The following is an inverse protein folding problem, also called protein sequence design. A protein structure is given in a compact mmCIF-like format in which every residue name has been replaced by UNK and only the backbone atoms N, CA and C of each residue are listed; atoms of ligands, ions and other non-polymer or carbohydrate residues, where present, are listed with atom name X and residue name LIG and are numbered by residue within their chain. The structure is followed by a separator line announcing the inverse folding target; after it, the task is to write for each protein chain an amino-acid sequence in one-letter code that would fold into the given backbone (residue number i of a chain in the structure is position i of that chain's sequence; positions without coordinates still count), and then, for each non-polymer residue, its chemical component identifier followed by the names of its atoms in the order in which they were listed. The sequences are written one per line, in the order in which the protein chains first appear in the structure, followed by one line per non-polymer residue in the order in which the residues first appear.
data_IF_887803474746
#
_entry.id   IF_887803474746
#
_cell.length_a   1.000
_cell.length_b   1.000
_cell.length_c   1.000
_cell.angle_alpha   90.00
_cell.angle_beta   90.00
_cell.angle_gamma   90.00
#
_symmetry.space_group_name_H-M   'P 1'
#
loop_
_entity.id
_entity.type
_entity.pdbx_description
1 polymer ?
#
# COMPACT_ATOMS: atom_id res chain seq x y z
N UNK A 1 -29.24 -11.54 3.20
CA UNK A 1 -28.63 -10.21 3.94
C UNK A 1 -27.90 -9.47 3.01
N UNK A 2 -28.22 -7.96 3.28
CA UNK A 2 -27.50 -7.06 2.42
C UNK A 2 -26.08 -6.89 1.95
N UNK A 3 -25.33 -7.03 1.03
CA UNK A 3 -23.45 -7.34 1.40
C UNK A 3 -23.10 -5.78 2.30
N UNK A 4 -23.99 -4.61 2.69
CA UNK A 4 -23.27 -3.78 3.69
C UNK A 4 -24.20 -4.38 4.74
N UNK A 5 -24.95 -4.83 4.79
CA UNK A 5 -25.35 -5.14 6.76
C UNK A 5 -24.49 -6.45 7.09
N UNK A 6 -23.56 -7.15 6.19
CA UNK A 6 -22.91 -7.98 6.45
C UNK A 6 -21.03 -7.27 6.79
N UNK A 7 -20.91 -6.45 6.09
CA UNK A 7 -19.81 -5.43 6.08
C UNK A 7 -20.12 -4.70 7.51
N UNK A 8 -20.91 -3.99 7.64
CA UNK A 8 -21.12 -3.52 8.90
C UNK A 8 -21.79 -4.61 10.22
N UNK A 9 -21.77 -5.73 10.04
CA UNK A 9 -22.14 -6.62 11.41
C UNK A 9 -20.27 -7.00 11.50
N UNK A 10 -19.69 -7.33 10.62
CA UNK A 10 -18.15 -7.99 10.52
C UNK A 10 -17.10 -6.65 11.28
N UNK A 11 -17.61 -5.36 11.15
CA UNK A 11 -16.54 -4.19 11.72
C UNK A 11 -17.28 -3.98 12.96
N UNK A 12 -18.22 -4.05 13.09
CA UNK A 12 -18.86 -3.75 14.68
C UNK A 12 -18.36 -4.87 15.24
N UNK A 13 -18.01 -6.25 15.17
CA UNK A 13 -17.68 -7.77 15.84
C UNK A 13 -16.44 -7.25 15.80
N UNK A 14 -15.61 -6.79 14.75
CA UNK A 14 -14.13 -6.43 14.93
C UNK A 14 -13.71 -5.73 15.78
N UNK A 15 -14.18 -4.28 15.83
CA UNK A 15 -14.21 -3.19 16.47
C UNK A 15 -14.18 -4.03 18.10
N UNK A 16 -15.41 -4.33 18.25
CA UNK A 16 -15.69 -4.89 19.92
C UNK A 16 -14.41 -5.85 20.28
N UNK A 17 -14.07 -6.68 19.81
CA UNK A 17 -12.94 -7.70 20.15
C UNK A 17 -11.90 -6.95 19.71
N UNK A 18 -11.75 -5.96 19.12
CA UNK A 18 -10.17 -5.37 19.72
C UNK A 18 -10.21 -4.85 20.60
N UNK A 19 -11.16 -4.16 21.00
CA UNK A 19 -11.34 -3.31 22.34
C UNK A 19 -11.14 -4.08 23.21
N UNK A 20 -11.42 -5.92 23.19
CA UNK A 20 -11.47 -6.67 24.69
C UNK A 20 -9.61 -7.72 24.26
N UNK A 21 -9.34 -7.03 23.52
CA UNK A 21 -7.48 -8.05 23.48
C UNK A 21 -7.23 -6.89 24.39
N UNK A 22 -7.41 -5.49 24.59
CA UNK A 22 -6.48 -4.77 25.67
C UNK A 22 -6.73 -5.24 27.23
N UNK A 23 -8.04 -6.33 27.12
CA UNK A 23 -8.05 -6.58 28.55
C UNK A 23 -8.23 -7.77 29.45
N UNK A 24 -7.57 -9.14 28.44
CA UNK A 24 -6.83 -10.56 28.68
C UNK A 24 -5.60 -10.46 28.20
N UNK A 25 -5.05 -11.96 28.60
CA UNK A 25 -3.73 -12.38 28.65
C UNK A 25 -3.17 -11.86 27.03
N UNK A 26 -1.91 -10.94 26.68
CA UNK A 26 -2.00 -10.16 25.48
C UNK A 26 -1.38 -11.54 24.31
N UNK A 27 -0.82 -12.57 24.71
CA UNK A 27 -0.80 -13.75 24.01
C UNK A 27 -1.65 -14.84 22.83
N UNK A 28 -2.95 -15.19 23.76
CA UNK A 28 -3.84 -15.55 24.07
C UNK A 28 -4.89 -14.67 22.50
N UNK A 29 -4.87 -13.86 23.46
CA UNK A 29 -6.11 -12.84 22.70
C UNK A 29 -5.39 -12.29 21.12
N UNK A 30 -4.49 -11.86 21.33
CA UNK A 30 -3.68 -11.66 19.70
C UNK A 30 -3.69 -12.36 18.74
N UNK A 31 -3.97 -13.81 19.27
CA UNK A 31 -4.02 -15.06 18.34
C UNK A 31 -5.84 -15.14 17.90
N UNK A 32 -6.30 -15.06 18.57
CA UNK A 32 -7.52 -15.21 18.58
C UNK A 32 -8.45 -14.28 17.79
N UNK A 33 -7.62 -13.21 17.86
CA UNK A 33 -8.43 -11.74 16.60
C UNK A 33 -7.78 -11.32 15.71
N UNK A 34 -5.98 -12.32 15.46
CA UNK A 34 -5.08 -12.77 14.26
C UNK A 34 -6.54 -13.41 13.11
N UNK A 35 -6.90 -14.68 14.06
CA UNK A 35 -8.06 -16.06 13.43
C UNK A 35 -9.41 -14.93 12.63
N UNK A 36 -9.64 -14.44 13.75
CA UNK A 36 -11.02 -13.83 13.43
C UNK A 36 -10.77 -12.95 12.01
N UNK A 37 -9.73 -12.30 12.27
CA UNK A 37 -9.67 -11.20 10.94
C UNK A 37 -9.32 -12.11 9.77
N UNK A 38 -8.68 -13.37 9.91
CA UNK A 38 -8.39 -14.01 8.67
C UNK A 38 -9.78 -14.58 8.43
N UNK A 39 -10.91 -15.28 9.31
CA UNK A 39 -11.96 -15.85 8.91
C UNK A 39 -12.88 -14.31 8.05
N UNK A 40 -13.06 -13.15 9.16
CA UNK A 40 -13.80 -11.92 7.87
C UNK A 40 -13.22 -11.68 6.78
N UNK A 41 -11.68 -11.76 6.13
CA UNK A 41 -11.50 -11.35 5.34
C UNK A 41 -11.55 -12.77 4.43
N UNK A 42 -11.94 -14.05 4.61
CA UNK A 42 -11.91 -15.10 3.55
C UNK A 42 -13.59 -15.45 3.75
N UNK A 43 -14.34 -14.71 4.41
CA UNK A 43 -15.67 -14.89 4.70
C UNK A 43 -16.66 -14.36 3.57
N UNK A 44 -15.82 -12.32 3.52
CA UNK A 44 -16.57 -11.59 2.74
C UNK A 44 -16.19 -11.57 1.49
N UNK A 45 -17.02 -11.62 0.68
CA UNK A 45 -16.95 -11.70 -0.92
C UNK A 45 -16.18 -10.43 -1.55
N UNK A 46 -14.88 -11.19 -2.02
CA UNK A 46 -14.40 -9.79 -2.78
C UNK A 46 -14.46 -9.67 -4.25
N UNK A 47 -15.20 -10.65 -5.07
CA UNK A 47 -15.31 -10.39 -6.53
C UNK A 47 -17.00 -10.65 -6.17
N UNK A 48 -17.66 -9.44 -7.12
CA UNK A 48 -19.17 -9.10 -6.65
C UNK A 48 -19.37 -9.22 -8.51
N UNK A 49 -20.63 -9.36 -8.79
CA UNK A 49 -21.26 -9.48 -10.01
C UNK A 49 -21.61 -8.03 -10.59
N UNK A 50 -21.52 -7.74 -11.51
CA UNK A 50 -21.36 -6.66 -12.60
C UNK A 50 -22.90 -6.29 -12.90
N UNK A 51 -23.26 -5.55 -12.38
CA UNK A 51 -24.85 -5.04 -12.16
C UNK A 51 -25.50 -5.16 -14.08
N UNK A 52 -26.45 -5.77 -14.32
CA UNK A 52 -27.25 -6.31 -15.28
C UNK A 52 -26.34 -7.35 -16.23
N UNK A 53 -25.45 -7.55 -15.89
CA UNK A 53 -24.78 -8.37 -16.27
C UNK A 53 -24.04 -9.85 -15.45
N UNK A 54 -24.88 -10.87 -15.28
CA UNK A 54 -24.43 -12.10 -14.14
C UNK A 54 -23.22 -12.82 -14.75
N UNK A 55 -22.55 -13.14 -15.75
CA UNK A 55 -21.70 -13.47 -16.50
C UNK A 55 -20.53 -12.68 -16.31
N UNK A 56 -20.29 -11.69 -15.75
CA UNK A 56 -18.74 -11.15 -15.75
C UNK A 56 -19.05 -10.26 -13.83
N UNK A 57 -17.51 -10.52 -13.50
CA UNK A 57 -17.30 -10.61 -12.28
C UNK A 57 -16.10 -8.84 -12.25
N UNK A 58 -16.11 -8.14 -11.18
CA UNK A 58 -15.01 -7.24 -10.43
C UNK A 58 -14.46 -7.42 -9.86
N UNK A 59 -12.98 -7.09 -8.93
CA UNK A 59 -12.63 -7.42 -7.90
C UNK A 59 -13.34 -6.29 -7.20
N UNK A 60 -13.30 -5.91 -6.35
CA UNK A 60 -13.76 -5.09 -4.77
C UNK A 60 -12.87 -5.15 -3.65
N UNK A 61 -12.11 -4.89 -2.97
CA UNK A 61 -11.33 -4.82 -1.95
C UNK A 61 -11.89 -3.79 -0.91
N UNK A 62 -12.62 -3.03 -0.72
CA UNK A 62 -12.95 -1.55 -0.10
C UNK A 62 -13.04 -2.19 1.12
N UNK A 63 -13.84 -3.17 1.27
CA UNK A 63 -14.17 -4.23 2.70
C UNK A 63 -12.89 -4.08 3.38
N UNK A 64 -12.37 -5.29 2.12
CA UNK A 64 -11.23 -6.08 2.68
C UNK A 64 -9.44 -4.97 3.50
N UNK A 65 -9.80 -3.84 2.67
CA UNK A 65 -8.71 -2.58 2.77
C UNK A 65 -9.39 -1.93 4.31
N UNK A 66 -10.68 -1.81 4.54
CA UNK A 66 -10.82 -1.81 6.15
C UNK A 66 -10.70 -2.16 7.15
N UNK A 67 -10.74 -3.40 6.91
CA UNK A 67 -10.70 -4.40 7.99
C UNK A 67 -9.06 -4.52 7.76
N UNK A 68 -8.43 -4.80 7.09
CA UNK A 68 -6.65 -4.83 7.12
C UNK A 68 -6.54 -3.09 7.81
N UNK A 69 -6.44 -1.97 7.63
CA UNK A 69 -6.12 -1.00 8.12
C UNK A 69 -6.65 -1.25 9.81
N UNK A 70 -8.00 -1.75 10.36
CA UNK A 70 -8.00 -1.91 11.46
C UNK A 70 -7.40 -2.88 12.51
N UNK A 71 -6.46 -4.19 11.31
CA UNK A 71 -6.05 -5.42 12.26
C UNK A 71 -5.01 -4.48 12.07
N UNK A 72 -3.79 -3.70 11.46
CA UNK A 72 -2.49 -2.91 11.28
C UNK A 72 -2.09 -1.89 12.47
N UNK A 73 -3.76 -1.54 12.89
CA UNK A 73 -3.89 -0.34 14.30
C UNK A 73 -3.67 -1.11 15.31
N UNK A 74 -3.86 -2.11 15.70
CA UNK A 74 -3.72 -3.45 16.46
C UNK A 74 -2.51 -3.82 17.08
N UNK A 75 -1.83 -3.60 15.22
CA UNK A 75 -0.34 -4.50 15.76
C UNK A 75 0.94 -3.67 15.87
N UNK A 76 1.94 -4.29 16.30
CA UNK A 76 3.50 -3.30 15.98
C UNK A 76 4.40 -2.80 14.82
N UNK A 77 4.35 -2.33 14.63
CA UNK A 77 4.57 -1.75 13.67
C UNK A 77 5.89 -2.88 12.30
N UNK A 78 6.52 -3.15 13.41
CA UNK A 78 7.86 -4.19 13.21
C UNK A 78 6.69 -5.40 12.61
N UNK A 79 5.66 -5.80 12.45
CA UNK A 79 5.16 -6.95 12.16
C UNK A 79 4.16 -6.56 11.16
N UNK A 80 4.42 -5.51 10.45
CA UNK A 80 3.21 -5.24 8.99
C UNK A 80 3.84 -5.57 8.28
N UNK A 81 5.01 -5.80 7.99
CA UNK A 81 5.75 -6.21 6.40
C UNK A 81 5.48 -7.79 6.19
N UNK A 82 5.57 -8.02 7.74
CA UNK A 82 5.16 -9.66 6.98
C UNK A 82 4.02 -10.12 7.22
N UNK A 83 2.55 -9.11 7.90
CA UNK A 83 1.49 -9.41 7.66
C UNK A 83 0.82 -9.43 6.47
N UNK A 84 1.31 -7.85 5.79
CA UNK A 84 1.04 -7.28 4.56
C UNK A 84 1.47 -8.24 3.72
N UNK A 85 2.19 -8.58 3.19
CA UNK A 85 2.63 -10.02 2.46
C UNK A 85 1.89 -11.26 2.61
N UNK A 86 1.88 -11.39 3.85
CA UNK A 86 0.72 -12.81 3.69
C UNK A 86 -0.54 -12.52 3.48
N UNK A 87 -0.98 -11.34 3.56
CA UNK A 87 -2.57 -10.78 3.36
C UNK A 87 -2.35 -10.61 1.23
N UNK A 88 -1.15 -10.32 0.67
CA UNK A 88 -1.09 -9.96 -0.50
C UNK A 88 -1.09 -11.67 -1.53
N UNK A 89 -0.60 -12.44 -0.44
CA UNK A 89 -0.88 -13.87 -0.97
C UNK A 89 -1.68 -14.49 -1.37
N UNK A 90 -2.84 -13.90 -0.12
CA UNK A 90 -4.15 -14.18 0.06
C UNK A 90 -5.09 -13.21 -1.09
N UNK A 91 -5.00 -11.94 -1.62
CA UNK A 91 -5.54 -11.14 -2.03
C UNK A 91 -4.59 -10.90 -3.23
N UNK A 92 -4.20 -11.41 -3.97
CA UNK A 92 -3.51 -10.95 -5.11
C UNK A 92 -3.46 -9.79 -6.02
N UNK A 93 -4.66 -9.77 -6.31
CA UNK A 93 -5.59 -8.17 -7.26
C UNK A 93 -5.76 -7.38 -6.37
N UNK A 94 -5.15 -7.18 -5.35
CA UNK A 94 -5.56 -5.95 -4.26
C UNK A 94 -4.34 -5.00 -4.84
N UNK A 95 -4.23 -4.38 -5.30
CA UNK A 95 -3.58 -3.06 -5.56
C UNK A 95 -3.08 -2.41 -4.46
N UNK A 96 -4.36 -2.00 -3.61
CA UNK A 96 -3.76 -1.30 -2.84
C UNK A 96 -2.76 -1.34 -1.53
N UNK A 97 -3.54 -3.11 -1.55
CA UNK A 97 -2.90 -3.66 -0.26
C UNK A 97 -0.92 -3.80 -0.60
N UNK A 98 -0.96 -3.96 -2.20
CA UNK A 98 0.66 -3.93 -2.52
C UNK A 98 1.28 -2.64 -2.47
N UNK A 99 0.73 -1.24 -2.72
CA UNK A 99 1.23 -0.17 -2.21
C UNK A 99 1.43 -0.33 -1.15
N UNK A 100 0.76 -0.46 0.10
CA UNK A 100 0.76 -0.37 1.32
C UNK A 100 2.44 -0.94 1.74
N UNK A 101 2.08 -2.22 1.04
CA UNK A 101 3.36 -3.38 1.35
C UNK A 101 4.86 -2.44 0.86
N UNK A 102 5.07 -1.67 -0.20
CA UNK A 102 5.85 -1.50 -0.74
C UNK A 102 6.05 0.13 0.10
N UNK A 103 5.53 0.77 0.87
CA UNK A 103 5.30 2.00 1.88
C UNK A 103 6.23 1.34 3.22
N UNK A 104 5.62 0.29 3.39
CA UNK A 104 6.39 -0.28 4.59
C UNK A 104 7.82 -1.22 4.09
N UNK A 105 8.42 -1.78 3.15
CA UNK A 105 9.90 -2.01 2.75
C UNK A 105 10.64 -0.69 2.56
N UNK A 106 10.09 0.16 1.83
CA UNK A 106 10.82 1.49 1.86
C UNK A 106 10.99 2.23 3.62
N UNK A 107 9.90 2.11 4.34
CA UNK A 107 9.98 2.56 5.59
C UNK A 107 10.64 1.69 6.83
N UNK A 108 11.13 0.27 5.99
CA UNK A 108 12.41 -0.64 6.62
C UNK A 108 13.29 -0.56 6.50
N UNK A 109 13.56 0.41 5.11
CA UNK A 109 15.16 0.80 4.42
C UNK A 109 15.16 -1.07 3.39
N UNK A 110 14.72 -1.75 3.22
CA UNK A 110 15.21 -2.86 2.83
C UNK A 110 15.00 -2.65 1.20
N UNK A 111 15.66 -2.07 0.27
CA UNK A 111 15.48 -1.95 -0.60
C UNK A 111 15.67 -2.66 -1.95
N UNK A 112 16.42 -3.86 -1.48
CA UNK A 112 16.51 -5.03 -2.46
C UNK A 112 14.92 -5.71 -2.48
N UNK A 113 14.30 -6.29 -1.27
CA UNK A 113 13.14 -6.70 -0.97
C UNK A 113 11.87 -5.37 -1.86
N UNK A 114 11.83 -4.05 -2.00
CA UNK A 114 11.05 -2.82 -2.13
C UNK A 114 11.36 -3.25 -3.76
N UNK A 115 12.43 -3.59 -4.40
CA UNK A 115 12.92 -3.86 -5.87
C UNK A 115 11.95 -4.89 -6.28
N UNK A 116 11.87 -5.84 -5.67
CA UNK A 116 11.71 -7.27 -6.33
C UNK A 116 10.08 -7.05 -6.13
N UNK A 117 9.52 -6.75 -5.03
CA UNK A 117 7.82 -6.18 -4.97
C UNK A 117 7.63 -5.56 -5.89
N UNK A 118 8.25 -4.23 -6.09
CA UNK A 118 7.98 -3.40 -7.05
C UNK A 118 7.79 -4.21 -8.54
N UNK A 119 8.89 -4.75 -8.82
CA UNK A 119 8.92 -5.86 -10.22
C UNK A 119 7.60 -6.70 -10.26
N UNK A 120 7.44 -7.08 -8.96
CA UNK A 120 6.30 -8.36 -9.28
C UNK A 120 4.84 -7.34 -9.52
N UNK A 121 4.61 -6.47 -8.43
CA UNK A 121 3.37 -5.81 -8.58
C UNK A 121 3.00 -4.83 -10.02
N UNK A 122 3.91 -4.88 -10.85
CA UNK A 122 4.18 -3.81 -12.33
C UNK A 122 3.69 -5.17 -13.21
N UNK A 123 4.03 -6.88 -13.05
CA UNK A 123 4.22 -7.65 -13.53
C UNK A 123 2.67 -8.69 -13.69
N UNK A 124 2.37 -8.35 -12.62
CA UNK A 124 0.74 -8.50 -12.19
C UNK A 124 -0.62 -7.70 -12.15
N UNK A 125 -0.37 -6.74 -11.64
CA UNK A 125 -0.88 -5.27 -12.58
C UNK A 125 -0.37 -4.39 -13.45
N UNK A 126 -0.38 -4.81 -14.70
CA UNK A 126 0.58 -3.42 -15.39
C UNK A 126 -0.61 -2.34 -15.46
N UNK A 127 -1.36 -2.69 -15.52
CA UNK A 127 -2.89 -1.18 -15.45
C UNK A 127 -2.47 -0.43 -14.73
N UNK A 128 -1.84 -0.54 -13.41
CA UNK A 128 -1.46 0.29 -12.79
C UNK A 128 -0.38 1.24 -12.52
N UNK A 129 -0.71 2.48 -12.99
CA UNK A 129 0.04 3.62 -13.04
C UNK A 129 1.32 3.59 -12.36
N UNK A 130 0.45 3.90 -10.90
CA UNK A 130 1.50 4.01 -9.41
C UNK A 130 2.40 3.22 -9.58
N UNK A 131 1.85 2.00 -9.80
CA UNK A 131 2.98 0.83 -9.59
C UNK A 131 4.51 1.18 -10.94
N UNK A 132 3.89 1.34 -11.42
CA UNK A 132 5.34 1.62 -12.96
C UNK A 132 5.88 2.81 -12.30
N UNK A 133 5.39 4.34 -11.73
CA UNK A 133 5.89 4.77 -11.21
C UNK A 133 7.36 4.53 -10.07
N UNK A 134 6.74 4.07 -8.96
CA UNK A 134 7.12 3.46 -7.88
C UNK A 134 8.34 2.48 -8.42
N UNK A 135 8.49 1.64 -9.22
CA UNK A 135 9.22 0.67 -9.89
C UNK A 135 10.31 1.57 -10.53
N UNK A 136 9.94 2.24 -11.57
CA UNK A 136 11.42 3.19 -12.01
C UNK A 136 11.71 3.86 -11.31
N UNK A 137 11.31 4.69 -10.09
CA UNK A 137 12.12 5.30 -9.30
C UNK A 137 13.00 4.63 -8.41
N UNK A 138 12.53 3.37 -8.11
CA UNK A 138 13.16 2.62 -7.28
C UNK A 138 14.38 2.03 -7.68
N UNK A 139 14.14 1.59 -9.13
CA UNK A 139 15.46 1.53 -10.04
C UNK A 139 16.49 2.69 -10.70
N UNK A 140 16.20 3.72 -10.06
CA UNK A 140 16.61 5.26 -10.13
C UNK A 140 17.83 4.87 -8.71
N UNK A 141 17.24 4.86 -7.81
CA UNK A 141 17.85 4.83 -6.62
C UNK A 141 18.84 4.12 -6.34
N UNK A 142 18.96 2.98 -6.76
CA UNK A 142 19.44 1.82 -6.85
C UNK A 142 20.71 1.89 -7.26
N UNK A 143 20.37 2.37 -8.80
CA UNK A 143 21.68 2.79 -9.94
C UNK A 143 22.39 3.68 -8.91
N UNK A 144 22.18 5.04 -8.71
CA UNK A 144 22.68 5.96 -8.29
C UNK A 144 23.68 5.88 -6.39
N UNK A 145 22.26 4.78 -5.85
CA UNK A 145 23.55 4.02 -4.32
C UNK A 145 24.46 3.22 -5.39
N UNK A 146 24.14 2.13 -5.98
CA UNK A 146 25.22 1.50 -6.54
C UNK A 146 26.88 2.30 -7.31
N UNK A 147 26.06 3.64 -8.09
CA UNK A 147 27.30 4.53 -8.14
C UNK A 147 27.98 5.01 -6.92
N UNK A 148 27.07 5.67 -6.07
CA UNK A 148 27.69 5.95 -5.01
C UNK A 148 28.74 5.41 -3.67
N UNK A 149 28.00 4.10 -3.88
CA UNK A 149 28.95 3.20 -3.61
C UNK A 149 30.38 2.91 -4.34
N UNK A 150 30.68 3.03 -5.59
CA UNK A 150 31.69 3.00 -5.91
C UNK A 150 32.11 4.00 -6.06
N UNK A 151 31.66 5.34 -5.63
CA UNK A 151 32.25 6.63 -6.28
C UNK A 151 31.94 7.23 -4.45
N UNK A 152 33.15 6.96 -3.55
CA UNK A 152 33.79 7.69 -3.19
C UNK A 152 33.98 8.11 -1.42
N UNK A 153 34.85 8.03 -0.51
CA UNK A 153 35.08 9.10 0.77
C UNK A 153 34.83 10.62 0.80
N UNK A 154 34.63 11.29 -0.38
CA UNK A 154 34.39 12.65 -0.51
C UNK A 154 33.27 12.90 -0.94
N UNK A 155 31.95 13.26 -1.36
CA UNK A 155 31.33 14.01 -1.54
C UNK A 155 29.76 14.26 -0.65
N UNK A 156 29.32 16.01 -0.07
CA UNK A 156 28.26 15.54 0.59
C UNK A 156 27.22 16.35 -0.22
N UNK A 157 26.72 15.84 -1.14
CA UNK A 157 25.40 15.84 -2.35
C UNK A 157 24.55 14.71 -2.19
N UNK A 158 24.59 14.47 -0.92
CA UNK A 158 23.37 13.45 -1.49
C UNK A 158 21.50 14.27 -1.51
N UNK A 159 21.11 14.49 -2.61
CA UNK A 159 20.06 15.37 -2.65
C UNK A 159 18.95 14.48 -2.21
N UNK A 160 18.21 14.27 -1.36
CA UNK A 160 17.16 13.41 -0.87
C UNK A 160 16.03 13.23 -1.89
N UNK A 161 15.44 12.49 -2.37
CA UNK A 161 14.44 12.03 -3.40
C UNK A 161 12.63 12.23 -2.71
N UNK A 162 13.08 13.19 -1.91
CA UNK A 162 11.78 14.13 -1.05
C UNK A 162 10.70 14.73 -1.65
N UNK A 163 11.03 14.70 -2.89
CA UNK A 163 9.86 15.43 -4.26
C UNK A 163 9.04 14.05 -4.86
N UNK A 164 9.23 13.02 -4.89
CA UNK A 164 8.19 11.88 -5.63
C UNK A 164 7.56 11.45 -4.44
N UNK A 165 8.04 11.08 -3.36
CA UNK A 165 7.18 11.02 -2.01
C UNK A 165 6.34 12.37 -2.04
N UNK A 166 6.45 13.56 -2.03
CA UNK A 166 5.53 14.04 -1.94
C UNK A 166 4.31 14.22 -2.76
N UNK A 167 4.58 14.00 -3.73
CA UNK A 167 3.94 14.25 -5.47
C UNK A 167 2.71 13.05 -5.65
N UNK A 168 3.13 11.69 -4.93
CA UNK A 168 2.36 10.70 -4.74
C UNK A 168 1.56 10.58 -3.76
N UNK A 169 2.12 11.38 -2.39
CA UNK A 169 1.14 11.47 -1.82
C UNK A 169 -0.02 12.58 -1.50
N UNK A 170 0.09 13.62 -2.55
CA UNK A 170 -0.68 14.83 -2.52
C UNK A 170 -1.25 14.15 -3.93
N UNK A 171 -1.15 13.20 -4.87
CA UNK A 171 -1.87 13.16 -5.83
C UNK A 171 -3.19 11.62 -5.43
N UNK A 172 -2.82 10.77 -4.15
CA UNK A 172 -3.56 10.73 -3.10
C UNK A 172 -4.34 10.62 -2.11
N UNK A 173 -4.51 11.96 -1.99
CA UNK A 173 -4.83 12.43 -1.01
C UNK A 173 -5.86 13.22 -1.75
N UNK A 174 -6.19 14.21 -2.70
CA UNK A 174 -7.67 14.78 -3.73
C UNK A 174 -7.05 16.25 -3.27
N UNK A 175 -6.49 16.80 -3.09
CA UNK A 175 -6.34 18.24 -2.84
C UNK A 175 -5.17 19.34 -3.49
N UNK A 176 -6.29 20.24 -3.94
CA UNK A 176 -5.91 21.71 -4.30
C UNK A 176 -5.10 21.90 -5.66
N UNK A 177 -5.62 22.50 -6.52
CA UNK A 177 -4.73 22.95 -8.24
C UNK A 177 -4.12 23.52 -7.75
N UNK A 178 -4.08 24.46 -7.43
CA UNK A 178 -3.12 26.20 -7.29
C UNK A 178 -1.66 25.48 -6.22
N UNK A 179 -1.42 24.16 -5.93
CA UNK A 179 0.17 23.72 -5.37
C UNK A 179 0.76 23.38 -6.64
N UNK A 180 -0.44 22.36 -7.73
CA UNK A 180 -0.10 21.74 -8.91
C UNK A 180 0.75 23.04 -9.69
N UNK A 181 0.49 23.82 -9.92
CA UNK A 181 0.83 25.19 -10.93
C UNK A 181 2.42 25.41 -10.09
N UNK A 182 1.95 25.57 -8.99
CA UNK A 182 3.81 26.12 -8.34
C UNK A 182 4.84 25.22 -8.31
N UNK A 183 4.15 23.83 -8.78
CA UNK A 183 5.36 22.28 -9.00
C UNK A 183 5.50 22.27 -10.52
N UNK A 184 4.84 22.77 -11.67
CA UNK A 184 4.46 22.18 -13.18
C UNK A 184 5.84 23.68 -13.22
N UNK A 185 5.23 25.17 -12.50
CA UNK A 185 6.56 25.96 -13.24
C UNK A 185 7.61 26.07 -12.65
N UNK A 186 8.20 24.86 -11.12
CA UNK A 186 9.29 24.41 -10.74
C UNK A 186 9.58 23.63 -12.11
N UNK A 187 9.45 22.55 -12.49
CA UNK A 187 9.42 21.35 -13.20
C UNK A 187 10.07 21.89 -14.64
N UNK A 188 9.38 23.37 -15.47
CA UNK A 188 9.59 24.38 -16.60
C UNK A 188 11.02 24.89 -16.00
N UNK A 189 11.62 25.42 -15.13
CA UNK A 189 12.69 25.86 -14.52
C UNK A 189 14.09 25.07 -14.38
N UNK A 190 13.54 23.31 -14.23
CA UNK A 190 14.66 22.22 -14.26
C UNK A 190 14.55 21.59 -16.02
N UNK A 191 14.31 22.52 -16.58
CA UNK A 191 14.09 22.25 -17.80
C UNK A 191 13.42 21.13 -18.64
N UNK A 192 12.25 20.48 -17.64
CA UNK A 192 11.72 19.23 -17.92
C UNK A 192 9.93 19.82 -18.88
N UNK A 193 10.40 19.92 -20.23
CA UNK A 193 9.30 20.21 -20.92
C UNK A 193 8.19 18.73 -20.90
N UNK A 194 7.15 19.27 -19.71
CA UNK A 194 5.56 18.67 -20.28
C UNK A 194 4.96 19.05 -21.17
N UNK A 195 5.05 18.90 -22.55
CA UNK A 195 3.82 19.08 -23.62
C UNK A 195 3.09 18.12 -23.42
N UNK A 196 2.22 18.43 -23.52
CA UNK A 196 0.51 17.78 -23.69
C UNK A 196 0.73 16.14 -24.51
#
# INVERSE_FOLDING_TARGET
MQLDELHRLWMDYLLFSSSQQARGPPNTQSKLFSDLVQRCLSTVPSRLEVPFNSAEFWSCYTFHNKVVTLYLSCLPQSQHALVLERLRYAMPNNTELGLRLLRQEWQDGNMEQLKFQARMLSSNSPKCLANWNIAIAVEEELKERSEVTAASPSSPLSVPLFPLQRLLFEAAEGGQTDRLTRLVDRCRQVGVSLSE
#
